data_IF_606636331408
#
_entry.id   IF_606636331408
#
_cell.length_a   1.000
_cell.length_b   1.000
_cell.length_c   1.000
_cell.angle_alpha   90.00
_cell.angle_beta   90.00
_cell.angle_gamma   90.00
#
_symmetry.space_group_name_H-M   'P 1'
#
loop_
_entity.id
_entity.type
_entity.pdbx_description
1 polymer ?
#
# COMPACT_ATOMS: atom_id res chain seq x y z
N UNK A 1 -25.81 -26.99 49.35
CA UNK A 1 -25.78 -27.14 48.17
C UNK A 1 -26.79 -25.82 47.41
N UNK A 2 -26.11 -25.31 47.14
CA UNK A 2 -26.79 -23.44 46.29
C UNK A 2 -26.90 -23.43 45.16
N UNK A 3 -28.13 -23.36 44.79
CA UNK A 3 -28.52 -23.33 42.80
C UNK A 3 -27.82 -22.06 42.71
N UNK A 4 -26.62 -21.86 41.70
CA UNK A 4 -26.29 -20.68 41.64
C UNK A 4 -26.85 -20.69 40.37
N UNK A 5 -28.39 -19.67 40.42
CA UNK A 5 -28.78 -19.62 39.59
C UNK A 5 -28.41 -17.99 38.37
N UNK A 6 -27.76 -18.57 37.69
CA UNK A 6 -27.48 -17.83 36.61
C UNK A 6 -27.94 -16.54 35.56
N UNK A 7 -27.78 -15.48 36.27
CA UNK A 7 -28.96 -14.19 35.95
C UNK A 7 -28.93 -14.36 34.51
N UNK A 8 -29.94 -14.48 33.84
CA UNK A 8 -29.76 -14.68 32.31
C UNK A 8 -30.09 -12.59 31.74
N UNK A 9 -30.19 -11.98 32.54
CA UNK A 9 -29.70 -10.17 31.96
C UNK A 9 -27.94 -10.35 31.53
N UNK A 10 -26.94 -11.17 32.04
CA UNK A 10 -25.67 -11.20 31.95
C UNK A 10 -25.53 -11.85 30.56
N UNK A 11 -26.09 -12.39 29.68
CA UNK A 11 -26.25 -13.32 28.31
C UNK A 11 -26.88 -12.37 27.08
N UNK A 12 -27.59 -11.54 27.47
CA UNK A 12 -27.84 -10.27 26.68
C UNK A 12 -26.94 -9.28 26.56
N UNK A 13 -26.28 -9.00 27.13
CA UNK A 13 -25.22 -8.08 26.93
C UNK A 13 -24.05 -7.83 25.90
N UNK A 14 -23.50 -9.52 25.75
CA UNK A 14 -22.62 -9.55 25.38
C UNK A 14 -22.46 -10.37 23.52
N UNK A 15 -24.26 -9.83 23.25
CA UNK A 15 -24.39 -9.70 22.04
C UNK A 15 -24.45 -8.33 20.80
N UNK A 16 -23.64 -7.36 21.68
CA UNK A 16 -23.59 -6.15 20.59
C UNK A 16 -23.08 -6.35 19.27
N UNK A 17 -23.75 -6.29 17.99
CA UNK A 17 -23.55 -6.87 16.86
C UNK A 17 -22.10 -6.41 16.55
N UNK A 18 -21.55 -7.43 15.86
CA UNK A 18 -20.51 -7.54 15.60
C UNK A 18 -20.41 -6.60 13.93
N UNK A 19 -21.50 -6.42 13.62
CA UNK A 19 -21.68 -4.65 12.86
C UNK A 19 -21.04 -3.84 13.05
N UNK A 20 -20.38 -3.52 13.72
CA UNK A 20 -19.40 -2.15 14.11
C UNK A 20 -18.07 -2.44 14.00
N UNK A 21 -17.76 -3.56 14.14
CA UNK A 21 -16.14 -4.40 13.37
C UNK A 21 -15.88 -4.42 11.80
N UNK A 22 -16.94 -4.89 11.27
CA UNK A 22 -16.88 -4.87 9.95
C UNK A 22 -17.14 -3.88 9.42
N UNK A 23 -17.54 -2.59 9.83
CA UNK A 23 -17.63 -1.20 9.94
C UNK A 23 -16.22 -0.32 9.80
N UNK A 24 -15.29 -0.91 11.04
CA UNK A 24 -14.33 -0.41 11.47
C UNK A 24 -13.17 -1.12 9.56
N UNK A 25 -13.27 -2.53 9.46
CA UNK A 25 -12.27 -3.22 8.93
C UNK A 25 -12.89 -2.47 7.38
N UNK A 26 -13.66 -2.24 7.02
CA UNK A 26 -14.02 -1.27 5.62
C UNK A 26 -13.16 0.11 5.77
N UNK A 27 -13.97 0.87 6.41
CA UNK A 27 -13.03 2.27 6.72
C UNK A 27 -12.04 1.99 6.75
N UNK A 28 -11.18 1.42 7.76
CA UNK A 28 -9.62 1.29 7.49
C UNK A 28 -9.16 0.87 6.18
N UNK A 29 -9.34 0.17 5.47
CA UNK A 29 -9.45 -0.44 3.83
C UNK A 29 -9.46 0.81 3.18
N UNK A 30 -10.59 1.24 3.15
CA UNK A 30 -10.64 2.87 1.78
C UNK A 30 -9.83 3.76 2.65
N UNK A 31 -9.42 4.24 4.08
CA UNK A 31 -8.61 5.06 4.16
C UNK A 31 -7.08 4.54 3.55
N UNK A 32 -6.62 3.68 3.56
CA UNK A 32 -5.35 2.93 3.40
C UNK A 32 -5.68 3.16 1.95
N UNK A 33 -6.35 2.68 1.07
CA UNK A 33 -6.56 3.28 -0.17
C UNK A 33 -6.77 4.43 -1.01
N UNK A 34 -7.01 5.47 -0.05
CA UNK A 34 -7.21 6.62 -0.16
C UNK A 34 -5.80 7.36 -0.09
N UNK A 35 -5.03 7.27 0.95
CA UNK A 35 -3.81 7.58 0.96
C UNK A 35 -2.76 6.91 0.38
N UNK A 36 -3.08 5.51 0.03
CA UNK A 36 -2.14 4.90 -1.20
C UNK A 36 -2.20 5.88 -2.56
N UNK A 37 -3.68 5.63 -2.71
CA UNK A 37 -4.16 6.27 -4.09
C UNK A 37 -3.67 8.19 -4.12
N UNK A 38 -3.36 8.87 -3.22
CA UNK A 38 -2.66 9.81 -3.47
C UNK A 38 -1.31 10.00 -3.01
N UNK A 39 -0.39 9.05 -2.77
CA UNK A 39 0.99 9.23 -2.94
C UNK A 39 1.13 8.23 -4.50
N UNK A 40 0.23 7.80 -5.12
CA UNK A 40 0.39 7.24 -6.42
C UNK A 40 -0.14 8.63 -6.93
N UNK A 41 -0.91 9.46 -7.18
CA UNK A 41 -1.31 10.78 -7.91
C UNK A 41 -0.36 11.98 -7.97
N UNK A 42 0.51 11.69 -6.30
CA UNK A 42 1.17 12.93 -5.99
C UNK A 42 2.30 12.29 -6.99
N UNK A 43 2.93 11.20 -6.83
CA UNK A 43 3.52 10.73 -7.83
C UNK A 43 3.50 10.99 -9.38
N UNK A 44 2.49 10.83 -9.89
CA UNK A 44 1.74 10.65 -10.99
C UNK A 44 2.36 12.50 -11.35
N UNK A 45 1.95 13.09 -10.72
CA UNK A 45 1.50 14.62 -11.31
C UNK A 45 2.79 15.88 -10.82
N UNK A 46 3.00 15.22 -9.64
CA UNK A 46 4.44 16.83 -9.10
C UNK A 46 4.99 15.94 -9.71
N UNK A 47 6.33 14.79 -9.61
CA UNK A 47 7.30 14.57 -9.68
C UNK A 47 7.67 14.87 -11.42
N UNK A 48 7.02 14.57 -12.74
CA UNK A 48 6.70 15.50 -13.97
C UNK A 48 6.81 17.10 -13.94
N UNK A 49 6.36 17.49 -13.19
CA UNK A 49 6.12 19.29 -12.92
C UNK A 49 7.94 19.46 -12.24
N UNK A 50 8.43 18.95 -11.15
CA UNK A 50 9.35 19.04 -11.03
C UNK A 50 10.66 18.59 -12.13
N UNK A 51 10.50 17.79 -12.48
CA UNK A 51 11.37 17.37 -13.49
C UNK A 51 12.06 18.63 -15.06
N UNK A 52 10.19 18.74 -15.06
CA UNK A 52 10.71 20.35 -16.27
C UNK A 52 11.18 21.43 -15.72
N UNK A 53 10.53 21.44 -14.50
CA UNK A 53 11.13 23.08 -13.72
C UNK A 53 13.14 22.12 -13.79
N UNK A 54 13.13 21.20 -13.10
CA UNK A 54 14.92 21.17 -13.56
C UNK A 54 15.75 21.32 -14.34
N UNK A 55 14.68 20.64 -15.56
CA UNK A 55 15.41 21.23 -16.93
C UNK A 55 15.62 22.48 -17.41
N UNK A 56 14.40 23.36 -16.99
CA UNK A 56 14.15 24.79 -17.75
C UNK A 56 15.42 25.59 -16.72
N UNK A 57 15.58 25.35 -15.79
CA UNK A 57 16.21 26.13 -14.77
C UNK A 57 18.38 25.46 -14.87
N UNK A 58 18.54 24.37 -15.84
CA UNK A 58 19.56 23.76 -16.08
C UNK A 58 20.40 23.52 -14.77
N UNK A 59 19.67 22.77 -13.92
CA UNK A 59 20.01 22.58 -12.52
C UNK A 59 20.38 21.14 -12.73
N UNK A 60 21.54 20.64 -12.43
CA UNK A 60 22.41 19.35 -12.44
C UNK A 60 21.47 18.38 -11.43
N UNK A 61 20.45 17.75 -11.91
CA UNK A 61 20.16 16.60 -10.61
C UNK A 61 21.25 15.64 -10.59
N UNK A 62 21.10 15.51 -8.88
CA UNK A 62 21.85 14.41 -8.78
C UNK A 62 21.11 12.57 -8.80
N UNK A 63 22.04 12.15 -9.12
CA UNK A 63 21.61 10.21 -9.47
C UNK A 63 20.18 9.92 -8.72
N UNK A 64 20.14 9.98 -7.80
CA UNK A 64 18.91 10.04 -7.02
C UNK A 64 17.54 10.90 -7.58
N UNK A 65 17.97 11.83 -7.53
CA UNK A 65 16.90 12.75 -8.52
C UNK A 65 16.72 12.37 -9.87
N UNK A 66 17.63 11.99 -10.44
CA UNK A 66 16.75 11.42 -12.07
C UNK A 66 15.99 10.04 -11.79
N UNK A 67 16.64 9.24 -10.71
CA UNK A 67 16.18 7.90 -10.88
C UNK A 67 14.62 7.82 -10.15
N UNK A 68 14.50 9.14 -9.17
CA UNK A 68 12.79 9.03 -9.11
C UNK A 68 12.17 9.98 -9.91
N UNK A 69 12.59 10.76 -10.96
CA UNK A 69 11.99 11.25 -12.25
C UNK A 69 11.54 10.08 -13.48
N UNK A 70 12.84 9.05 -13.63
CA UNK A 70 12.68 7.82 -14.08
C UNK A 70 11.64 7.23 -13.87
N UNK A 71 11.48 6.99 -12.48
CA UNK A 71 10.88 6.13 -11.83
C UNK A 71 9.12 6.70 -11.84
N UNK A 72 8.87 7.76 -12.08
CA UNK A 72 7.86 8.58 -12.52
C UNK A 72 7.16 8.33 -13.14
N UNK A 73 7.74 8.29 -14.41
CA UNK A 73 7.84 8.15 -16.05
C UNK A 73 7.09 6.63 -15.60
N UNK A 74 8.21 5.97 -15.22
CA UNK A 74 7.41 4.54 -15.59
C UNK A 74 6.08 4.69 -14.81
N UNK A 75 5.86 4.95 -13.82
CA UNK A 75 4.77 4.90 -12.97
C UNK A 75 3.30 5.81 -13.74
N UNK A 76 3.75 7.05 -15.05
CA UNK A 76 2.90 7.21 -15.41
C UNK A 76 2.15 6.23 -16.39
N UNK A 77 3.69 5.82 -17.05
CA UNK A 77 3.83 4.83 -18.39
C UNK A 77 2.53 3.62 -18.58
N UNK A 78 2.67 2.98 -16.82
CA UNK A 78 2.09 2.04 -16.52
C UNK A 78 1.28 2.30 -15.57
N UNK A 79 0.72 3.31 -15.54
CA UNK A 79 -0.59 3.73 -14.78
C UNK A 79 -1.50 2.66 -14.07
N UNK A 80 -2.26 2.08 -15.81
CA UNK A 80 -3.60 1.10 -15.79
C UNK A 80 -2.76 -0.21 -14.36
N UNK A 81 -1.79 -0.66 -15.12
CA UNK A 81 -1.34 -1.51 -13.87
C UNK A 81 -1.17 -1.19 -12.52
N UNK A 82 -0.46 -0.14 -12.57
CA UNK A 82 -0.84 0.09 -10.74
C UNK A 82 -1.77 0.66 -10.10
N UNK A 83 -2.95 1.00 -10.68
CA UNK A 83 -4.30 1.14 -10.65
C UNK A 83 -5.16 -0.38 -10.64
N UNK A 84 -5.09 -1.31 -11.06
CA UNK A 84 -5.29 -2.86 -10.88
C UNK A 84 -4.26 -3.20 -9.97
N UNK A 85 -2.94 -3.05 -9.76
CA UNK A 85 -2.24 -3.22 -8.34
C UNK A 85 -2.89 -2.77 -7.25
N UNK A 86 -2.86 -1.53 -7.04
CA UNK A 86 -3.70 -0.74 -5.83
C UNK A 86 -5.09 -1.58 -5.67
N UNK A 87 -5.89 -1.71 -6.40
CA UNK A 87 -7.65 -3.08 -5.97
C UNK A 87 -7.33 -4.06 -5.66
N UNK A 88 -6.15 -4.37 -6.12
CA UNK A 88 -6.00 -6.09 -5.63
C UNK A 88 -5.68 -5.96 -4.02
N UNK A 89 -4.53 -4.89 -3.82
CA UNK A 89 -4.32 -4.88 -2.55
C UNK A 89 -5.00 -4.25 -2.02
N UNK A 90 -5.91 -3.22 -2.08
CA UNK A 90 -7.34 -2.62 -1.20
C UNK A 90 -8.20 -3.78 -0.65
N UNK A 91 -8.47 -4.80 -1.82
CA UNK A 91 -9.38 -6.24 -1.93
C UNK A 91 -8.17 -7.13 -0.92
N UNK A 92 -7.38 -7.67 -0.83
CA UNK A 92 -6.30 -8.10 -0.41
C UNK A 92 -6.35 -7.35 1.23
N UNK A 93 -6.20 -6.54 1.60
CA UNK A 93 -6.12 -5.52 2.77
C UNK A 93 -7.45 -6.21 3.56
N UNK A 94 -8.39 -5.50 2.85
CA UNK A 94 -10.17 -5.68 3.34
C UNK A 94 -10.12 -7.46 3.87
N UNK A 95 -9.59 -8.22 3.08
CA UNK A 95 -10.41 -10.01 3.02
C UNK A 95 -9.06 -10.22 4.32
N UNK A 96 -7.96 -9.85 4.42
CA UNK A 96 -7.23 -9.62 5.45
C UNK A 96 -7.87 -9.18 7.07
N UNK A 97 -8.31 -7.97 6.80
CA UNK A 97 -8.78 -7.49 8.30
C UNK A 97 -10.02 -8.34 8.62
N UNK A 98 -11.16 -8.72 7.26
CA UNK A 98 -12.33 -9.09 7.69
C UNK A 98 -11.62 -10.40 8.33
N UNK A 99 -10.59 -11.17 7.81
CA UNK A 99 -10.25 -12.67 8.58
C UNK A 99 -9.63 -12.74 9.83
N UNK A 100 -9.00 -11.44 10.34
CA UNK A 100 -8.16 -11.03 11.80
C UNK A 100 -9.73 -10.86 12.39
N UNK A 101 -10.45 -10.27 12.51
CA UNK A 101 -11.65 -9.88 12.81
C UNK A 101 -12.37 -11.09 13.14
N UNK A 102 -12.60 -12.03 12.78
CA UNK A 102 -13.48 -13.06 12.75
C UNK A 102 -12.54 -14.55 13.37
N UNK A 103 -11.11 -14.76 13.28
CA UNK A 103 -10.32 -16.01 13.65
C UNK A 103 -9.24 -15.10 14.62
N UNK A 104 -9.49 -13.46 15.01
CA UNK A 104 -8.26 -13.37 16.39
C UNK A 104 -7.15 -13.69 16.41
N UNK A 105 -5.93 -13.77 15.31
CA UNK A 105 -5.05 -14.56 15.01
C UNK A 105 -4.02 -13.81 15.71
N UNK A 106 -3.09 -13.42 16.86
CA UNK A 106 -1.76 -13.05 17.15
C UNK A 106 -1.16 -13.02 16.09
N UNK A 107 -1.03 -14.17 15.65
CA UNK A 107 0.20 -14.35 14.24
C UNK A 107 -0.09 -13.78 12.86
N UNK A 108 -1.52 -13.89 12.63
CA UNK A 108 -1.41 -13.45 11.18
C UNK A 108 -1.64 -11.81 11.49
N UNK A 109 -1.82 -11.28 12.30
CA UNK A 109 -1.70 -9.87 12.63
C UNK A 109 -0.28 -9.16 12.51
N UNK A 110 0.65 -10.24 13.02
CA UNK A 110 1.88 -10.30 13.21
C UNK A 110 2.41 -10.10 11.37
N UNK A 111 2.50 -11.13 10.86
CA UNK A 111 2.06 -11.55 9.44
C UNK A 111 1.76 -10.42 8.48
N UNK A 112 0.73 -9.67 8.97
CA UNK A 112 0.05 -9.10 8.01
C UNK A 112 0.62 -7.55 8.14
N UNK A 113 0.90 -7.39 9.10
CA UNK A 113 1.99 -6.10 9.40
C UNK A 113 3.25 -6.17 8.76
N UNK A 114 3.39 -6.98 8.78
CA UNK A 114 5.26 -7.82 8.19
C UNK A 114 4.99 -7.48 6.84
N UNK A 115 4.24 -8.09 6.64
CA UNK A 115 3.83 -7.92 5.09
C UNK A 115 3.56 -6.42 4.68
N UNK A 116 2.74 -5.88 5.11
CA UNK A 116 2.87 -4.34 5.17
C UNK A 116 4.01 -3.42 4.40
N UNK A 117 4.58 -4.09 5.64
CA UNK A 117 5.90 -3.05 5.77
C UNK A 117 6.68 -3.61 4.80
N UNK A 118 7.23 -4.88 4.87
CA UNK A 118 8.10 -5.57 3.59
C UNK A 118 7.28 -5.09 2.27
N UNK A 119 6.30 -5.56 2.06
CA UNK A 119 6.02 -5.49 0.39
C UNK A 119 6.22 -4.07 -0.12
N UNK A 120 6.12 -2.64 0.42
CA UNK A 120 6.71 -1.45 -0.56
C UNK A 120 8.37 -1.88 -0.37
N UNK A 121 9.13 -2.52 0.30
CA UNK A 121 10.38 -2.16 0.05
C UNK A 121 11.01 -2.82 -0.41
N UNK A 122 10.33 -4.43 -0.64
CA UNK A 122 10.75 -5.02 -1.97
C UNK A 122 10.73 -4.24 -2.86
N UNK A 123 9.21 -3.62 -3.85
CA UNK A 123 8.63 -3.35 -4.69
C UNK A 123 9.89 -2.47 -5.10
N UNK A 124 9.77 -0.97 -3.84
CA UNK A 124 11.05 0.22 -4.39
C UNK A 124 12.65 -1.28 -4.61
N UNK A 125 13.22 -2.12 -3.76
CA UNK A 125 14.27 -2.51 -4.22
C UNK A 125 14.04 -2.84 -5.63
N UNK A 126 12.96 -3.77 -5.93
CA UNK A 126 12.87 -4.40 -7.37
C UNK A 126 12.39 -3.70 -8.81
N UNK A 127 12.32 -2.79 -8.32
CA UNK A 127 12.00 -1.42 -9.61
C UNK A 127 13.06 -0.75 -9.36
N UNK A 128 13.59 -0.17 -8.04
CA UNK A 128 15.53 -0.01 -8.66
C UNK A 128 16.42 -0.74 -9.26
N UNK A 129 16.23 -2.29 -9.34
CA UNK A 129 16.91 -3.34 -9.97
C UNK A 129 16.20 -3.13 -11.34
N UNK A 130 15.33 -3.44 -11.50
CA UNK A 130 14.42 -3.16 -13.45
C UNK A 130 15.31 -2.00 -13.63
N UNK A 131 15.19 -0.65 -13.26
CA UNK A 131 15.76 0.56 -13.83
C UNK A 131 17.55 0.56 -14.23
N UNK A 132 18.33 0.48 -13.29
CA UNK A 132 19.37 -0.26 -13.15
C UNK A 132 19.66 -0.89 -14.22
N UNK A 133 18.91 -2.37 -14.24
CA UNK A 133 19.55 -3.05 -15.61
C UNK A 133 19.12 -2.43 -16.76
N UNK A 134 18.00 -1.74 -17.51
CA UNK A 134 17.48 -1.11 -17.84
C UNK A 134 18.84 0.24 -18.71
N UNK A 135 18.95 1.08 -18.00
CA UNK A 135 19.93 1.90 -17.79
C UNK A 135 21.61 1.37 -18.32
N UNK A 136 22.14 0.49 -18.03
CA UNK A 136 22.99 -0.54 -17.85
C UNK A 136 23.21 -1.23 -19.38
N UNK A 137 21.88 -1.46 -20.10
CA UNK A 137 21.87 -2.14 -21.32
C UNK A 137 21.78 -0.95 -22.45
N UNK A 138 21.22 0.21 -22.20
CA UNK A 138 21.33 1.46 -22.96
C UNK A 138 22.90 1.46 -23.05
N UNK A 139 23.08 2.03 -22.21
CA UNK A 139 24.82 2.80 -22.22
C UNK A 139 25.91 1.63 -23.02
N UNK A 140 25.33 0.19 -22.77
CA UNK A 140 26.27 -0.48 -23.77
C UNK A 140 25.80 -0.87 -25.25
N UNK A 141 24.77 -0.43 -25.67
CA UNK A 141 24.17 -0.15 -27.19
C UNK A 141 24.91 0.69 -27.79
N UNK A 142 25.11 2.03 -27.18
CA UNK A 142 25.73 3.34 -27.34
C UNK A 142 27.69 3.21 -27.43
N UNK A 143 27.99 2.30 -26.91
CA UNK A 143 29.30 1.82 -27.29
C UNK A 143 29.79 1.24 -28.18
#
# INVERSE_FOLDING_TARGET
MSSHDSDPELQHDLKQPVCGVRTGAALSAAIHAFLWGCVALGAAYVVPYWAKVFQDFGVELSTIQAFIIDLSFLTMRFWPIGVVGLVVATVADWWFLQTLTTQSSRSLARFWFWANVALPILAGVGIGVIVSISTANIMRNLS
#
